data_IF_010678483469
#
_entry.id   IF_010678483469
#
_cell.length_a   1.000
_cell.length_b   1.000
_cell.length_c   1.000
_cell.angle_alpha   90.00
_cell.angle_beta   90.00
_cell.angle_gamma   90.00
#
_symmetry.space_group_name_H-M   'P 1'
#
loop_
_entity.id
_entity.type
_entity.pdbx_description
1 polymer ?
#
# COMPACT_ATOMS: atom_id res chain seq x y z
N UNK A 1 -23.53 6.40 18.53
CA UNK A 1 -22.48 6.41 18.09
C UNK A 1 -22.30 4.29 17.76
N UNK A 2 -21.73 4.26 17.01
CA UNK A 2 -21.30 2.70 16.91
C UNK A 2 -20.00 2.68 17.20
N UNK A 3 -19.71 1.69 18.20
CA UNK A 3 -18.03 1.07 18.64
C UNK A 3 -18.09 -0.03 18.58
N UNK A 4 -16.85 -1.15 18.01
CA UNK A 4 -16.63 -2.20 18.89
C UNK A 4 -15.20 -2.43 19.58
N UNK A 5 -15.19 -3.44 20.39
CA UNK A 5 -13.89 -3.76 21.13
C UNK A 5 -13.74 -5.01 20.75
N UNK A 6 -11.96 -5.06 20.45
CA UNK A 6 -11.20 -5.90 20.11
C UNK A 6 -10.04 -5.92 20.72
N UNK A 7 -9.22 -7.16 20.83
CA UNK A 7 -8.00 -6.94 20.93
C UNK A 7 -6.78 -7.35 20.15
N UNK A 8 -5.84 -6.82 19.86
CA UNK A 8 -4.26 -7.16 18.72
C UNK A 8 -3.94 -7.31 19.16
N UNK A 9 -2.93 -8.39 19.10
CA UNK A 9 -1.21 -8.16 19.46
C UNK A 9 -0.65 -8.85 17.95
N UNK A 10 1.06 -8.63 18.14
CA UNK A 10 1.92 -9.52 17.63
C UNK A 10 2.67 -10.97 18.59
N UNK A 11 2.57 -11.73 18.14
CA UNK A 11 3.39 -12.70 18.91
C UNK A 11 4.28 -13.84 17.89
N UNK A 12 5.65 -13.39 18.49
CA UNK A 12 6.35 -14.21 17.40
C UNK A 12 6.31 -15.83 17.47
N UNK A 13 5.08 -16.76 18.22
CA UNK A 13 4.84 -17.92 18.09
C UNK A 13 3.64 -18.07 17.81
N UNK A 14 3.43 -17.05 17.59
CA UNK A 14 1.61 -17.57 17.12
C UNK A 14 0.97 -16.42 16.11
N UNK A 15 1.97 -15.09 15.68
CA UNK A 15 1.79 -14.55 14.54
C UNK A 15 0.73 -13.19 14.63
N UNK A 16 -0.40 -12.68 14.16
CA UNK A 16 -1.26 -11.75 14.38
C UNK A 16 -2.29 -12.51 14.93
N UNK A 17 -2.58 -12.11 16.78
CA UNK A 17 -3.71 -12.24 17.05
C UNK A 17 -5.06 -11.09 17.09
N UNK A 18 -6.12 -11.65 16.70
CA UNK A 18 -7.56 -11.02 16.77
C UNK A 18 -8.18 -11.92 18.26
N UNK A 19 -8.37 -10.93 19.42
CA UNK A 19 -9.22 -11.34 20.27
C UNK A 19 -8.47 -12.64 20.84
N UNK A 20 -7.32 -12.74 20.85
CA UNK A 20 -6.16 -14.23 21.50
C UNK A 20 -5.97 -15.00 20.59
N UNK A 21 -6.56 -15.03 18.54
CA UNK A 21 -7.17 -15.78 18.34
C UNK A 21 -6.13 -15.62 16.80
N UNK A 22 -5.43 -16.78 16.76
CA UNK A 22 -4.27 -16.48 15.40
C UNK A 22 -5.23 -16.26 13.72
N UNK A 23 -5.39 -15.11 13.42
CA UNK A 23 -5.94 -14.61 12.50
C UNK A 23 -4.79 -14.15 11.25
N UNK A 24 -5.17 -15.09 10.20
CA UNK A 24 -4.23 -14.33 8.53
C UNK A 24 -5.18 -13.47 8.47
N UNK A 25 -4.08 -12.58 7.95
CA UNK A 25 -4.43 -11.41 7.09
C UNK A 25 -4.72 -11.67 5.56
N UNK A 26 -5.71 -12.00 4.56
CA UNK A 26 -6.16 -12.72 3.97
C UNK A 26 -6.71 -11.31 2.97
N UNK A 27 -5.82 -10.48 2.62
CA UNK A 27 -6.76 -9.19 1.81
C UNK A 27 -6.30 -8.79 0.44
N UNK A 28 -6.89 -7.72 -0.24
CA UNK A 28 -6.71 -7.27 -1.36
C UNK A 28 -6.22 -5.83 -1.49
N UNK A 29 -5.75 -5.10 -2.17
CA UNK A 29 -5.61 -3.71 -2.38
C UNK A 29 -7.04 -2.92 -3.05
N UNK A 30 -7.60 -1.81 -2.24
CA UNK A 30 -8.66 -1.45 -3.01
C UNK A 30 -8.79 0.32 -3.06
N UNK A 31 -9.14 0.43 -4.44
CA UNK A 31 -9.05 2.54 -4.19
C UNK A 31 -10.20 3.03 -3.93
N UNK A 32 -10.24 3.97 -3.50
CA UNK A 32 -11.51 4.80 -3.10
C UNK A 32 -12.14 5.62 -4.53
N UNK A 33 -12.38 4.81 -5.36
CA UNK A 33 -13.01 5.15 -6.05
C UNK A 33 -14.77 4.02 -6.50
N UNK A 34 -15.14 4.51 -7.25
CA UNK A 34 -16.94 4.17 -7.22
C UNK A 34 -17.16 3.70 -8.61
N UNK A 35 -16.08 3.80 -9.30
CA UNK A 35 -16.34 3.33 -11.42
C UNK A 35 -16.81 4.63 -11.90
N UNK A 36 -18.12 4.88 -12.46
CA UNK A 36 -18.82 5.97 -13.22
C UNK A 36 -18.76 7.01 -12.13
N UNK A 37 -18.91 6.68 -11.18
CA UNK A 37 -19.01 8.13 -9.96
C UNK A 37 -17.64 8.86 -9.03
N UNK A 38 -16.24 8.22 -10.45
CA UNK A 38 -15.23 8.57 -9.71
C UNK A 38 -15.21 8.26 -8.29
N UNK A 39 -14.82 9.55 -7.72
CA UNK A 39 -14.10 9.30 -6.03
C UNK A 39 -15.84 9.89 -4.84
N UNK A 40 -16.90 10.24 -6.04
CA UNK A 40 -17.99 10.12 -5.09
C UNK A 40 -18.42 8.76 -4.03
N UNK A 41 -18.93 8.92 -3.00
CA UNK A 41 -18.98 8.21 -1.95
C UNK A 41 -20.42 8.06 -1.51
N UNK A 42 -21.37 7.14 -1.03
CA UNK A 42 -22.83 7.25 -1.07
C UNK A 42 -22.59 5.45 -0.43
N UNK A 43 -23.21 5.50 1.17
CA UNK A 43 -22.71 4.45 2.10
C UNK A 43 -23.73 3.25 1.43
N UNK A 44 -24.22 2.94 0.51
CA UNK A 44 -24.92 1.83 -0.40
C UNK A 44 -23.82 1.44 -1.16
N UNK A 45 -22.91 2.19 -2.16
CA UNK A 45 -22.36 1.82 -3.02
C UNK A 45 -20.71 1.43 -1.87
N UNK A 46 -20.28 1.98 -1.03
CA UNK A 46 -19.58 0.98 0.14
C UNK A 46 -19.62 -0.02 0.18
N UNK A 47 -21.26 -0.33 1.31
CA UNK A 47 -21.87 -1.45 1.10
C UNK A 47 -21.28 -2.34 0.04
N UNK A 48 -21.68 -2.18 -0.99
CA UNK A 48 -21.70 -3.29 -1.91
C UNK A 48 -19.95 -3.37 -2.37
N UNK A 49 -19.37 -2.04 -2.60
CA UNK A 49 -17.92 -2.73 -2.56
C UNK A 49 -17.14 -3.68 -1.56
N UNK A 50 -17.47 -3.10 -0.60
CA UNK A 50 -16.83 -3.87 0.66
C UNK A 50 -18.24 -5.51 0.52
N UNK A 51 -19.09 -5.95 0.58
CA UNK A 51 -19.86 -6.95 -0.12
C UNK A 51 -18.94 -7.61 -0.64
N UNK A 52 -18.68 -7.44 -2.47
CA UNK A 52 -18.00 -8.06 -3.61
C UNK A 52 -16.48 -8.54 -2.53
N UNK A 53 -16.25 -7.92 -2.08
CA UNK A 53 -14.95 -8.43 -1.39
C UNK A 53 -14.72 -9.17 -0.59
N UNK A 54 -15.76 -9.40 0.51
CA UNK A 54 -16.07 -10.47 1.83
C UNK A 54 -16.37 -11.75 1.00
N UNK A 55 -17.58 -11.74 -0.26
CA UNK A 55 -18.56 -12.68 -0.92
C UNK A 55 -17.07 -13.34 -1.91
N UNK A 56 -16.12 -12.54 -2.50
CA UNK A 56 -14.76 -13.50 -2.78
C UNK A 56 -14.10 -14.42 -1.90
N UNK A 57 -14.52 -14.03 -0.54
CA UNK A 57 -13.81 -14.92 0.36
C UNK A 57 -11.79 -14.19 1.14
N UNK A 58 -12.03 -12.97 0.45
CA UNK A 58 -11.40 -11.90 1.68
C UNK A 58 -11.56 -12.00 2.93
N UNK A 59 -11.06 -11.40 3.79
CA UNK A 59 -10.99 -10.90 5.13
C UNK A 59 -10.46 -9.88 5.55
N UNK A 60 -9.63 -9.19 4.64
CA UNK A 60 -9.37 -7.90 4.68
C UNK A 60 -9.06 -7.17 3.66
N UNK A 61 -8.95 -5.67 3.67
CA UNK A 61 -8.40 -4.43 2.86
C UNK A 61 -7.79 -3.83 2.96
N UNK A 62 -6.60 -3.01 1.86
CA UNK A 62 -5.73 -2.33 2.29
C UNK A 62 -6.15 -1.24 1.45
N UNK A 63 -6.29 0.10 2.10
CA UNK A 63 -6.70 1.62 1.40
C UNK A 63 -5.36 1.69 0.55
N UNK A 64 -5.27 2.02 -0.64
CA UNK A 64 -5.08 2.31 -1.94
C UNK A 64 -5.29 3.45 -2.54
N UNK A 65 -4.32 4.53 -2.00
CA UNK A 65 -3.32 4.74 -1.60
C UNK A 65 -3.85 6.46 -0.55
N UNK A 66 -4.67 6.19 0.62
CA UNK A 66 -5.20 7.25 1.12
C UNK A 66 -6.07 6.69 2.39
N UNK A 67 -6.56 7.11 3.00
CA UNK A 67 -7.36 6.79 4.25
C UNK A 67 -9.07 6.24 3.55
N UNK A 68 -9.84 5.17 4.11
CA UNK A 68 -11.12 5.30 3.82
C UNK A 68 -12.28 5.98 4.14
N UNK A 69 -13.31 6.21 3.62
CA UNK A 69 -14.46 6.93 4.11
C UNK A 69 -15.16 6.65 5.49
N UNK A 70 -15.95 7.23 6.06
CA UNK A 70 -16.35 6.57 7.26
C UNK A 70 -17.28 5.30 6.87
N UNK A 71 -18.20 5.44 5.98
CA UNK A 71 -19.38 4.82 5.47
C UNK A 71 -18.57 3.32 4.58
N UNK A 72 -17.77 3.00 3.71
CA UNK A 72 -16.59 2.15 3.86
C UNK A 72 -16.62 1.49 5.37
N UNK A 73 -15.72 1.76 6.78
CA UNK A 73 -15.40 1.44 7.35
C UNK A 73 -16.45 1.24 7.81
N UNK A 74 -17.47 1.63 8.08
CA UNK A 74 -18.78 0.90 8.83
C UNK A 74 -19.60 -0.33 8.13
N UNK A 75 -19.46 -0.42 6.85
CA UNK A 75 -19.43 -1.72 5.94
C UNK A 75 -18.94 -2.49 6.53
N UNK A 76 -17.55 -2.63 6.38
CA UNK A 76 -16.39 -3.31 6.66
C UNK A 76 -16.74 -3.60 8.46
N UNK A 77 -17.10 -3.31 9.38
CA UNK A 77 -17.55 -3.19 10.47
C UNK A 77 -18.57 -4.17 10.45
N UNK A 78 -19.71 -4.19 9.81
CA UNK A 78 -21.13 -5.00 9.61
C UNK A 78 -20.42 -6.41 9.21
N UNK A 79 -19.63 -6.31 8.00
CA UNK A 79 -18.76 -7.09 7.46
C UNK A 79 -18.03 -7.96 7.81
N UNK A 80 -18.05 -7.55 9.17
CA UNK A 80 -16.41 -8.42 9.61
C UNK A 80 -15.20 -9.06 8.67
N UNK A 81 -14.98 -7.40 7.92
CA UNK A 81 -13.87 -7.20 6.95
C UNK A 81 -13.08 -6.52 7.86
N UNK A 82 -11.63 -7.11 8.09
CA UNK A 82 -10.00 -5.81 8.43
C UNK A 82 -10.06 -4.96 7.41
N UNK A 83 -9.28 -3.95 8.31
CA UNK A 83 -8.62 -3.07 7.41
C UNK A 83 -7.59 -2.64 7.73
N UNK A 84 -6.13 -2.28 6.77
CA UNK A 84 -5.67 -1.60 6.61
C UNK A 84 -5.37 -0.67 6.55
N UNK A 85 -5.66 0.75 7.23
CA UNK A 85 -6.02 2.06 6.60
C UNK A 85 -4.90 2.65 6.39
N UNK A 86 -4.51 3.38 4.89
CA UNK A 86 -3.49 4.32 4.82
C UNK A 86 -3.56 5.53 4.41
N UNK A 87 -2.13 6.08 4.90
CA UNK A 87 -2.45 7.58 5.38
C UNK A 87 -1.93 8.10 3.47
N UNK A 88 -0.87 8.06 3.20
CA UNK A 88 -0.89 8.69 1.62
C UNK A 88 -0.17 7.70 0.81
N UNK A 89 0.26 8.29 -0.87
CA UNK A 89 1.09 7.68 -1.40
C UNK A 89 2.51 8.09 -1.87
N UNK A 90 2.82 9.52 -0.89
CA UNK A 90 3.81 10.26 -1.15
C UNK A 90 4.49 10.92 -0.55
N UNK A 91 5.80 11.45 0.08
CA UNK A 91 6.20 12.07 1.25
C UNK A 91 6.75 13.35 0.92
N UNK A 92 7.70 13.71 0.78
CA UNK A 92 8.52 14.71 -0.08
C UNK A 92 9.30 14.60 -1.54
N UNK A 93 9.49 13.59 -1.87
CA UNK A 93 9.58 13.29 -3.41
C UNK A 93 8.36 12.95 -3.94
N UNK A 94 8.04 13.85 -5.08
CA UNK A 94 7.30 13.88 -6.10
C UNK A 94 7.43 12.34 -6.82
N UNK A 95 6.11 11.98 -6.59
CA UNK A 95 5.64 10.58 -7.70
C UNK A 95 4.93 11.14 -8.90
N UNK A 96 4.24 12.41 -9.12
CA UNK A 96 3.51 12.79 -9.74
C UNK A 96 3.81 14.68 -9.60
N UNK A 97 3.42 15.25 -10.67
CA UNK A 97 3.69 17.20 -10.45
C UNK A 97 3.17 17.75 -9.50
N UNK A 98 1.65 17.08 -9.17
CA UNK A 98 0.77 17.96 -8.55
C UNK A 98 0.43 17.15 -7.40
N UNK A 99 0.60 15.56 -7.12
CA UNK A 99 0.67 15.08 -5.59
C UNK A 99 0.92 15.78 -4.55
N UNK A 100 0.35 14.84 -3.27
CA UNK A 100 0.99 15.70 -2.06
C UNK A 100 1.85 16.08 -1.19
N UNK A 101 2.96 15.60 -2.05
CA UNK A 101 4.53 15.60 -1.51
C UNK A 101 5.03 16.86 -0.56
N UNK A 102 4.44 18.62 -1.69
CA UNK A 102 4.52 19.49 -1.36
C UNK A 102 4.08 19.64 0.55
N UNK A 103 3.00 19.12 0.74
CA UNK A 103 2.25 19.08 1.72
C UNK A 103 2.57 18.11 3.09
N UNK A 104 3.16 17.28 2.61
CA UNK A 104 3.11 16.29 3.71
C UNK A 104 4.00 15.92 4.59
N UNK A 105 5.37 16.68 4.07
CA UNK A 105 6.01 16.87 5.90
C UNK A 105 5.81 17.92 6.81
N UNK A 106 5.11 19.06 6.41
CA UNK A 106 4.64 20.18 7.36
C UNK A 106 3.47 19.79 7.60
N UNK A 107 2.38 18.59 7.53
CA UNK A 107 1.12 18.40 7.60
C UNK A 107 0.57 17.23 7.94
N UNK A 108 1.89 16.05 7.87
CA UNK A 108 1.34 14.92 8.56
C UNK A 108 0.56 14.36 10.13
N UNK A 109 1.89 15.34 10.99
CA UNK A 109 1.00 15.16 12.37
C UNK A 109 -0.19 15.08 12.56
N UNK A 110 -1.03 16.10 12.06
CA UNK A 110 -2.83 16.73 11.88
C UNK A 110 -3.31 15.60 11.25
N UNK A 111 -2.57 14.98 9.89
CA UNK A 111 -3.51 14.28 8.48
C UNK A 111 -3.42 12.93 9.98
N UNK A 112 -2.10 12.83 10.11
CA UNK A 112 -2.42 11.35 10.90
C UNK A 112 -3.15 11.21 12.10
N UNK A 113 -2.91 12.66 13.00
CA UNK A 113 -4.39 12.56 14.14
C UNK A 113 -5.69 12.60 13.12
N UNK A 114 -5.92 13.00 12.00
CA UNK A 114 -7.26 13.04 11.76
C UNK A 114 -7.56 11.97 11.28
N UNK A 115 -6.27 11.28 11.09
CA UNK A 115 -7.08 9.44 9.96
C UNK A 115 -7.64 8.64 11.70
N UNK A 116 -6.51 8.71 12.58
CA UNK A 116 -7.18 8.26 13.72
C UNK A 116 -8.23 8.55 14.45
N UNK A 117 -8.37 9.40 14.66
CA UNK A 117 -9.92 10.61 15.45
C UNK A 117 -10.95 9.21 14.42
N UNK A 118 -10.98 9.97 13.60
CA UNK A 118 -12.09 8.58 11.83
C UNK A 118 -11.80 7.29 12.57
N UNK A 119 -10.70 6.49 12.64
CA UNK A 119 -10.59 4.71 12.58
C UNK A 119 -10.99 4.62 14.31
N UNK A 120 -10.82 5.31 15.50
CA UNK A 120 -10.41 4.80 16.60
C UNK A 120 -11.59 4.24 17.29
N UNK A 121 -13.47 4.46 16.71
CA UNK A 121 -14.44 3.96 16.69
C UNK A 121 -14.66 2.37 15.72
N UNK A 122 -14.13 2.52 14.94
CA UNK A 122 -14.21 1.41 13.99
C UNK A 122 -12.76 0.12 14.08
N UNK A 123 -13.84 -1.07 14.92
CA UNK A 123 -12.85 -2.17 14.55
C UNK A 123 -12.18 -3.04 14.14
N UNK A 124 -13.24 -2.75 12.42
CA UNK A 124 -12.10 -3.31 11.47
C UNK A 124 -10.92 -2.38 11.27
N UNK A 125 -10.48 -1.33 11.34
CA UNK A 125 -9.40 -0.95 11.75
C UNK A 125 -8.21 -1.51 12.64
N UNK A 126 -7.32 -2.46 11.99
CA UNK A 126 -6.30 -3.38 12.63
C UNK A 126 -4.81 -3.21 12.27
N UNK A 127 -4.54 -2.34 10.91
CA UNK A 127 -3.43 -1.90 10.98
C UNK A 127 -3.23 -0.56 10.62
N UNK A 128 -2.19 0.37 10.83
CA UNK A 128 -1.85 1.74 9.97
C UNK A 128 -1.07 1.38 9.33
N UNK A 129 -0.94 2.05 7.84
CA UNK A 129 0.16 2.31 6.84
C UNK A 129 0.58 3.66 6.81
N UNK A 130 2.13 3.92 6.31
CA UNK A 130 2.10 5.32 7.00
C UNK A 130 2.71 5.92 5.23
N UNK A 131 2.76 4.96 4.47
CA UNK A 131 3.26 5.37 2.94
C UNK A 131 2.91 3.99 1.92
N UNK A 132 3.03 4.71 0.53
CA UNK A 132 3.01 3.21 -0.14
C UNK A 132 4.39 3.58 -1.35
N UNK A 133 4.96 3.02 -1.36
CA UNK A 133 6.57 2.99 -2.36
C UNK A 133 7.10 4.17 -2.39
N UNK A 134 7.37 4.77 -0.70
CA UNK A 134 7.71 6.29 -1.00
C UNK A 134 9.45 5.81 -1.04
N UNK A 135 10.07 6.31 -1.78
CA UNK A 135 11.50 6.21 -1.70
C UNK A 135 12.54 6.64 -1.27
N UNK A 136 11.99 7.73 -0.21
CA UNK A 136 12.35 7.94 1.07
C UNK A 136 13.19 7.17 1.82
N UNK A 137 12.08 6.21 1.91
CA UNK A 137 12.54 5.09 2.62
C UNK A 137 13.61 4.76 2.88
N UNK A 138 14.39 4.50 1.23
CA UNK A 138 15.51 4.24 0.95
C UNK A 138 16.87 4.84 1.77
N UNK A 139 16.56 6.28 1.96
CA UNK A 139 17.18 7.89 2.83
C UNK A 139 17.50 8.10 4.21
N UNK A 140 18.20 8.49 4.79
CA UNK A 140 18.68 8.88 6.19
C UNK A 140 17.36 9.22 7.02
N UNK A 141 17.01 10.79 5.86
CA UNK A 141 15.54 11.67 6.34
C UNK A 141 14.39 11.01 6.14
N UNK A 142 14.24 10.25 5.62
CA UNK A 142 12.92 9.39 5.15
C UNK A 142 12.78 7.93 6.05
N UNK A 143 14.20 7.42 6.82
CA UNK A 143 13.79 6.73 7.69
C UNK A 143 13.96 7.11 9.30
N UNK A 144 14.05 8.35 9.45
CA UNK A 144 13.83 9.00 10.48
C UNK A 144 12.29 9.50 10.05
N UNK A 145 12.24 9.99 8.98
CA UNK A 145 10.66 10.25 9.28
C UNK A 145 9.26 8.96 9.45
N UNK A 146 10.05 7.50 9.00
CA UNK A 146 9.01 6.85 9.47
C UNK A 146 8.86 6.14 10.57
N UNK A 147 10.08 6.70 11.52
CA UNK A 147 9.92 6.51 12.89
C UNK A 147 9.52 7.43 13.55
N UNK A 148 9.09 8.82 13.08
CA UNK A 148 8.16 9.98 13.57
C UNK A 148 6.99 10.09 13.25
N UNK A 149 6.33 9.17 11.97
CA UNK A 149 5.18 9.16 11.95
C UNK A 149 4.72 7.76 13.00
N UNK A 150 5.67 7.27 12.93
CA UNK A 150 4.75 5.90 13.96
C UNK A 150 4.79 6.13 15.03
N UNK A 151 6.02 7.04 15.43
CA UNK A 151 5.43 7.03 16.83
C UNK A 151 4.27 8.24 17.49
N UNK A 152 3.97 9.57 16.31
CA UNK A 152 2.98 9.88 15.68
C UNK A 152 1.60 8.92 16.44
N UNK A 153 1.63 8.35 15.88
CA UNK A 153 0.44 7.36 15.42
C UNK A 153 0.51 6.26 16.93
N UNK A 154 1.29 5.73 17.37
CA UNK A 154 1.34 5.78 18.63
C UNK A 154 1.37 6.07 19.97
N UNK A 155 1.21 7.44 19.80
CA UNK A 155 0.56 8.45 20.73
C UNK A 155 -0.79 8.59 20.76
N UNK A 156 -1.24 8.36 19.56
CA UNK A 156 -2.95 8.53 19.65
C UNK A 156 -3.22 7.16 19.71
N UNK A 157 -3.17 6.04 18.80
CA UNK A 157 -3.39 4.84 19.20
C UNK A 157 -2.19 3.93 19.33
N UNK A 158 -2.14 3.46 20.73
CA UNK A 158 -0.79 2.24 20.67
C UNK A 158 -1.55 0.79 20.36
N UNK A 159 -2.86 0.75 19.97
CA UNK A 159 -3.67 -0.45 19.74
C UNK A 159 -2.98 -1.20 18.31
N UNK A 160 -3.08 -0.50 17.62
CA UNK A 160 -2.85 -1.24 16.22
C UNK A 160 -1.33 -0.57 15.64
N UNK A 161 -0.71 -1.98 15.13
CA UNK A 161 0.34 -1.64 14.75
C UNK A 161 0.91 -0.87 13.26
N UNK A 162 1.87 -0.03 13.07
CA UNK A 162 2.40 0.62 12.39
C UNK A 162 3.19 0.18 11.39
N UNK A 163 2.59 0.04 9.75
CA UNK A 163 3.52 -0.83 8.56
C UNK A 163 3.92 0.76 7.73
N UNK A 164 4.51 -0.07 6.39
CA UNK A 164 4.96 1.00 5.16
C UNK A 164 4.80 -0.17 4.22
N UNK A 165 3.94 0.56 2.86
CA UNK A 165 3.98 -0.41 1.52
C UNK A 165 5.66 -0.02 1.12
N UNK A 166 6.74 -0.90 1.22
CA UNK A 166 7.81 -0.82 0.68
C UNK A 166 8.26 -2.06 -0.54
N UNK A 167 8.13 -1.14 -1.54
CA UNK A 167 8.54 -1.24 -2.94
C UNK A 167 9.86 -2.01 -2.59
N UNK A 168 10.92 -2.66 -2.44
CA UNK A 168 11.88 -2.72 -1.74
C UNK A 168 12.96 -3.09 -3.39
N UNK A 169 12.03 -3.07 -4.61
CA UNK A 169 12.77 -3.39 -5.54
C UNK A 169 13.11 -2.03 -6.04
N UNK A 170 12.26 -0.83 -5.73
CA UNK A 170 12.53 0.50 -5.71
C UNK A 170 13.44 1.05 -4.85
N UNK A 171 13.15 0.76 -3.81
CA UNK A 171 14.37 1.33 -2.73
C UNK A 171 15.89 0.68 -3.29
N UNK A 172 15.85 -0.44 -3.84
CA UNK A 172 16.88 -1.03 -3.97
C UNK A 172 17.66 0.01 -5.23
N UNK A 173 17.11 0.27 -5.94
CA UNK A 173 17.75 1.36 -7.54
C UNK A 173 17.74 2.65 -6.83
N UNK A 174 16.88 3.41 -5.47
CA UNK A 174 17.17 4.34 -5.31
C UNK A 174 18.44 5.19 -4.91
N UNK A 175 18.55 6.36 -5.61
CA UNK A 175 19.65 7.55 -5.57
C UNK A 175 20.35 6.70 -6.78
N UNK A 176 20.02 6.51 -7.63
CA UNK A 176 21.03 5.70 -9.21
C UNK A 176 19.86 6.74 -9.95
N UNK A 177 20.58 6.79 -11.13
CA UNK A 177 20.13 6.81 -12.76
C UNK A 177 18.92 6.39 -12.84
N UNK A 178 18.73 5.40 -12.13
CA UNK A 178 17.75 4.40 -12.49
C UNK A 178 16.06 4.66 -11.99
N UNK A 179 16.55 5.74 -10.47
CA UNK A 179 15.57 6.20 -9.52
C UNK A 179 13.96 6.30 -9.99
N UNK A 180 13.08 5.28 -9.67
CA UNK A 180 11.81 5.38 -9.67
C UNK A 180 10.88 6.25 -10.57
N UNK A 181 11.68 7.53 -8.88
CA UNK A 181 10.64 8.78 -8.37
C UNK A 181 12.05 9.67 -8.37
N UNK A 182 11.44 10.96 -8.81
CA UNK A 182 12.32 11.63 -8.60
C UNK A 182 11.55 13.53 -8.75
N UNK A 183 11.78 14.47 -8.54
CA UNK A 183 11.10 15.59 -8.74
C UNK A 183 11.10 16.36 -10.16
N UNK A 184 12.26 15.98 -10.82
CA UNK A 184 12.71 16.39 -11.87
C UNK A 184 12.07 15.23 -13.22
N UNK A 185 11.37 14.48 -12.55
CA UNK A 185 11.14 13.23 -13.45
C UNK A 185 9.46 13.49 -13.62
N UNK A 186 8.88 13.74 -12.37
CA UNK A 186 7.56 14.12 -12.10
C UNK A 186 7.29 15.35 -13.01
N UNK A 187 8.31 16.03 -12.76
CA UNK A 187 8.02 17.29 -13.80
C UNK A 187 7.85 17.48 -15.37
N UNK A 188 9.06 16.35 -16.05
CA UNK A 188 9.47 16.24 -16.93
C UNK A 188 8.31 15.02 -17.95
N UNK A 189 7.47 14.39 -16.52
CA UNK A 189 6.94 13.51 -17.16
C UNK A 189 5.56 14.28 -17.53
N UNK A 190 4.67 15.28 -16.44
CA UNK A 190 3.86 16.14 -16.49
C UNK A 190 3.75 17.15 -17.53
N UNK A 191 5.04 17.34 -18.34
CA UNK A 191 5.11 18.40 -19.18
C UNK A 191 5.13 17.16 -20.89
N UNK A 192 5.06 16.06 -20.59
CA UNK A 192 5.21 15.50 -21.58
C UNK A 192 3.65 14.09 -21.84
N UNK A 193 3.10 14.64 -20.71
CA UNK A 193 1.34 13.94 -21.10
C UNK A 193 0.72 15.14 -21.46
N UNK A 194 1.00 16.56 -20.98
CA UNK A 194 0.59 17.68 -21.23
C UNK A 194 0.77 17.86 -22.73
N UNK A 195 1.62 17.23 -23.78
CA UNK A 195 1.93 17.53 -24.80
C UNK A 195 1.45 16.40 -25.64
N UNK A 196 0.90 15.35 -24.68
CA UNK A 196 0.21 14.33 -25.69
C UNK A 196 -1.30 14.70 -25.27
N UNK A 197 -1.87 15.10 -24.31
CA UNK A 197 -3.56 15.59 -24.43
C UNK A 197 -3.45 16.58 -25.26
N UNK A 198 -3.22 17.97 -25.82
CA UNK A 198 -3.22 18.85 -26.54
C UNK A 198 -3.18 17.86 -27.84
N UNK A 199 -1.70 17.07 -28.32
CA UNK A 199 -2.01 15.68 -29.37
C UNK A 199 -3.32 15.37 -29.33
N UNK A 200 -3.62 14.79 -28.89
CA UNK A 200 -5.30 13.95 -28.68
C UNK A 200 -6.51 14.63 -29.00
N UNK A 201 -6.49 16.21 -28.59
CA UNK A 201 -7.35 17.17 -28.10
C UNK A 201 -6.98 17.48 -30.37
N UNK A 202 -6.49 17.44 -30.73
CA UNK A 202 -6.21 18.05 -31.51
C UNK A 202 -6.12 16.82 -33.23
N UNK A 203 -6.14 15.74 -32.48
CA UNK A 203 -6.38 14.08 -33.62
C UNK A 203 -7.63 14.03 -33.52
N UNK A 204 -8.83 14.05 -32.20
CA UNK A 204 -9.87 14.25 -31.97
C UNK A 204 -10.60 15.28 -32.67
N UNK A 205 -10.14 16.55 -32.46
CA UNK A 205 -10.84 17.24 -33.71
C UNK A 205 -11.05 17.25 -35.08
N UNK A 206 -9.49 16.51 -35.64
CA UNK A 206 -9.49 15.89 -36.92
C UNK A 206 -10.33 14.67 -37.34
N UNK A 207 -11.03 14.22 -36.26
CA UNK A 207 -11.54 13.35 -36.91
C UNK A 207 -10.69 11.55 -36.62
N UNK A 208 -9.75 11.83 -36.17
CA UNK A 208 -9.05 10.64 -35.98
C UNK A 208 -9.17 9.30 -34.90
N UNK A 209 -9.01 8.50 -34.57
CA UNK A 209 -9.39 7.00 -34.47
C UNK A 209 -8.67 7.17 -32.67
N UNK A 210 -8.78 7.49 -32.12
CA UNK A 210 -8.29 7.42 -30.88
C UNK A 210 -7.23 6.12 -30.59
N UNK A 211 -5.78 6.24 -30.19
CA UNK A 211 -5.43 5.04 -30.10
C UNK A 211 -5.61 5.05 -28.35
N UNK A 212 -5.26 3.81 -27.71
CA UNK A 212 -5.34 3.70 -25.78
C UNK A 212 -3.83 3.92 -25.41
N UNK A 213 -3.39 4.67 -24.64
CA UNK A 213 -2.57 4.68 -23.66
C UNK A 213 -2.95 5.37 -22.66
N UNK A 214 -2.44 4.32 -21.53
CA UNK A 214 -2.27 5.01 -20.06
C UNK A 214 -1.17 5.05 -19.52
N UNK A 215 -0.62 5.59 -18.62
CA UNK A 215 0.52 5.98 -18.16
C UNK A 215 1.13 4.70 -17.44
N UNK A 216 0.38 3.89 -16.72
CA UNK A 216 0.46 2.39 -16.58
C UNK A 216 1.18 1.51 -17.43
N UNK A 217 1.07 1.66 -18.79
CA UNK A 217 1.58 1.10 -20.11
C UNK A 217 3.03 0.74 -19.78
N UNK A 218 3.70 1.62 -19.56
CA UNK A 218 5.27 1.84 -19.73
C UNK A 218 5.23 0.82 -18.27
N UNK A 219 4.66 1.06 -17.10
CA UNK A 219 5.02 0.37 -16.40
C UNK A 219 4.98 -1.29 -16.51
N UNK A 220 3.69 -1.53 -16.64
CA UNK A 220 3.25 -2.98 -16.89
C UNK A 220 4.37 -3.31 -18.47
N UNK A 221 4.23 -2.61 -19.53
CA UNK A 221 4.95 -3.26 -20.82
C UNK A 221 6.61 -3.57 -20.02
N UNK A 222 6.75 -2.87 -18.94
CA UNK A 222 8.32 -3.44 -18.18
C UNK A 222 8.22 -4.65 -17.66
N UNK A 223 6.87 -4.58 -16.33
CA UNK A 223 6.83 -5.59 -15.91
C UNK A 223 6.67 -7.04 -16.63
N UNK A 224 5.73 -6.38 -17.79
CA UNK A 224 5.84 -8.08 -18.73
C UNK A 224 6.80 -8.34 -19.31
N UNK A 225 7.75 -7.66 -19.90
CA UNK A 225 8.75 -7.54 -20.91
C UNK A 225 9.66 -8.20 -19.80
N UNK A 226 10.12 -7.73 -18.75
CA UNK A 226 11.12 -8.06 -17.79
C UNK A 226 10.47 -9.12 -16.92
N UNK A 227 9.39 -9.48 -16.88
CA UNK A 227 8.62 -10.84 -16.10
C UNK A 227 8.92 -10.34 -14.29
N UNK A 228 7.40 -10.59 -13.47
CA UNK A 228 7.44 -10.64 -12.54
C UNK A 228 8.59 -11.23 -11.80
N UNK A 229 8.90 -12.30 -12.02
CA UNK A 229 10.24 -13.02 -11.51
C UNK A 229 11.63 -12.13 -11.58
N UNK A 230 12.14 -11.27 -12.56
CA UNK A 230 13.23 -10.16 -12.78
C UNK A 230 12.77 -9.55 -10.98
N UNK A 231 11.54 -8.53 -11.14
CA UNK A 231 11.61 -7.80 -9.76
C UNK A 231 11.81 -8.47 -8.94
N UNK A 232 11.21 -9.89 -8.38
CA UNK A 232 10.81 -11.09 -7.68
C UNK A 232 12.58 -11.21 -7.23
N UNK A 233 13.49 -11.34 -7.73
CA UNK A 233 14.69 -11.68 -7.93
C UNK A 233 15.45 -10.51 -7.42
N UNK A 234 15.06 -9.50 -8.00
CA UNK A 234 16.32 -8.31 -7.14
C UNK A 234 15.78 -8.06 -6.03
N UNK A 235 14.68 -8.41 -5.52
CA UNK A 235 14.30 -7.84 -4.17
C UNK A 235 15.43 -9.05 -3.20
N UNK A 236 16.42 -9.70 -3.51
CA UNK A 236 17.30 -10.33 -2.67
C UNK A 236 18.61 -10.23 -2.97
N UNK A 237 18.95 -9.13 -3.59
CA UNK A 237 20.19 -8.33 -3.87
C UNK A 237 20.80 -7.67 -2.22
N UNK A 238 22.16 -7.78 -2.14
CA UNK A 238 22.55 -7.19 -0.65
C UNK A 238 22.16 -6.13 -0.44
N UNK A 239 22.18 -4.93 -1.96
CA UNK A 239 21.70 -3.55 -1.42
C UNK A 239 20.73 -3.27 -1.39
N UNK A 240 19.63 -3.91 -1.53
CA UNK A 240 17.84 -3.88 -1.53
C UNK A 240 17.92 -3.90 0.59
N UNK A 241 18.67 -4.96 0.94
CA UNK A 241 18.40 -4.90 2.70
C UNK A 241 19.10 -3.88 2.60
N UNK A 242 20.71 -3.35 2.42
CA UNK A 242 21.02 -2.24 3.12
C UNK A 242 20.06 -1.24 2.89
N UNK A 243 19.44 -0.67 2.06
CA UNK A 243 18.45 0.30 1.51
C UNK A 243 17.12 0.22 2.68
N UNK A 244 16.82 -0.87 2.69
CA UNK A 244 15.38 -1.29 3.31
C UNK A 244 15.04 -1.47 4.70
N UNK A 245 16.39 -1.90 5.39
CA UNK A 245 16.60 -1.89 6.66
C UNK A 245 16.51 -1.17 8.25
N UNK A 246 16.36 -0.28 7.85
CA UNK A 246 16.75 1.00 8.39
C UNK A 246 15.04 1.63 8.48
N UNK A 247 14.29 1.98 7.47
CA UNK A 247 12.96 1.83 7.51
C UNK A 247 11.96 0.54 8.42
N UNK A 248 12.19 -0.45 8.14
CA UNK A 248 11.88 -1.94 8.44
C UNK A 248 12.02 -2.00 9.55
N UNK A 249 13.15 -1.20 10.39
CA UNK A 249 13.40 -1.24 11.98
C UNK A 249 12.54 -0.42 12.86
N UNK A 250 11.82 0.61 12.03
CA UNK A 250 11.02 1.47 12.54
C UNK A 250 9.59 1.30 12.82
N UNK A 251 9.17 0.29 12.21
CA UNK A 251 8.24 -0.41 12.03
C UNK A 251 7.88 -1.74 12.57
N UNK A 252 6.39 -1.64 13.20
CA UNK A 252 6.08 -2.73 14.17
C UNK A 252 5.67 -4.03 13.17
N UNK A 253 5.44 -3.78 11.84
CA UNK A 253 5.63 -4.75 10.98
C UNK A 253 6.08 -4.27 9.59
N UNK A 254 6.82 -4.92 9.20
CA UNK A 254 7.43 -5.16 7.68
C UNK A 254 6.54 -5.04 6.48
N UNK A 255 6.19 -4.01 5.57
CA UNK A 255 5.06 -4.14 5.03
C UNK A 255 6.12 -4.08 3.46
N UNK A 256 5.90 -5.59 2.95
CA UNK A 256 6.70 -5.69 1.27
C UNK A 256 5.54 -5.62 0.15
N UNK A 257 5.52 -4.86 -0.78
CA UNK A 257 5.42 -4.94 -1.79
C UNK A 257 6.37 -5.30 -2.96
N UNK A 258 5.93 -6.65 -3.74
CA UNK A 258 6.26 -7.30 -4.55
C UNK A 258 7.33 -7.82 -3.99
N UNK A 259 8.17 -8.18 -2.57
CA UNK A 259 8.86 -8.45 -2.09
C UNK A 259 9.03 -10.42 -1.50
N UNK A 260 7.84 -10.73 -2.06
CA UNK A 260 7.82 -12.09 -1.33
C UNK A 260 9.18 -13.38 -1.22
N UNK A 261 10.03 -13.41 -2.46
CA UNK A 261 11.13 -13.67 -2.74
C UNK A 261 11.88 -13.85 -1.55
N UNK A 262 11.73 -12.68 -0.43
CA UNK A 262 12.58 -12.15 0.20
C UNK A 262 12.67 -12.46 1.84
N UNK A 263 11.06 -12.95 1.83
CA UNK A 263 10.73 -13.30 3.29
C UNK A 263 11.53 -14.00 4.06
N UNK A 264 11.98 -15.87 3.70
CA UNK A 264 12.95 -16.18 4.41
C UNK A 264 14.45 -16.05 4.69
N UNK A 265 14.40 -15.10 3.90
CA UNK A 265 15.74 -14.32 4.00
C UNK A 265 15.86 -13.74 5.06
N UNK A 266 14.59 -12.54 5.51
CA UNK A 266 14.85 -11.44 6.48
C UNK A 266 14.50 -12.28 7.52
N UNK A 267 13.43 -13.44 7.42
CA UNK A 267 12.89 -14.34 8.86
C UNK A 267 13.89 -14.68 9.43
N UNK A 268 14.99 -15.29 8.52
CA UNK A 268 16.48 -15.80 9.38
C UNK A 268 17.35 -14.68 9.68
N UNK A 269 17.51 -13.55 9.34
CA UNK A 269 18.31 -12.21 9.24
C UNK A 269 17.80 -11.26 10.21
N UNK A 270 16.35 -11.52 10.22
CA UNK A 270 15.65 -10.58 11.28
C UNK A 270 14.75 -11.06 12.43
N UNK A 271 15.15 -12.06 13.33
CA UNK A 271 14.09 -12.92 14.26
C UNK A 271 13.13 -12.42 14.58
N UNK A 272 12.70 -11.25 15.11
CA UNK A 272 12.07 -10.42 15.72
C UNK A 272 10.71 -9.66 14.19
N UNK A 273 11.24 -9.48 13.34
CA UNK A 273 10.63 -9.27 12.21
C UNK A 273 9.01 -9.58 11.84
N UNK A 274 8.34 -8.90 12.08
CA UNK A 274 6.89 -9.11 11.42
C UNK A 274 6.50 -9.19 9.84
N UNK A 275 6.43 -9.86 9.10
CA UNK A 275 6.00 -9.79 7.68
C UNK A 275 4.42 -9.46 7.45
N UNK A 276 4.33 -8.80 6.02
CA UNK A 276 3.39 -9.18 5.80
C UNK A 276 3.62 -8.08 4.34
N UNK A 277 2.79 -8.80 3.31
CA UNK A 277 2.60 -8.55 2.13
C UNK A 277 1.45 -7.50 1.68
N UNK A 278 1.93 -5.64 1.61
CA UNK A 278 1.13 -4.67 1.22
C UNK A 278 0.53 -5.33 0.18
N UNK A 279 1.67 -5.44 -1.29
CA UNK A 279 1.32 -5.90 -2.33
C UNK A 279 1.70 -6.56 -3.08
N UNK A 280 0.74 -7.58 -3.31
CA UNK A 280 1.83 -8.89 -4.23
C UNK A 280 0.67 -8.92 -5.51
N UNK A 281 1.25 -10.14 -6.44
CA UNK A 281 0.88 -10.49 -7.54
C UNK A 281 -0.46 -11.38 -7.09
N UNK A 282 -1.13 -11.62 -7.64
CA UNK A 282 -2.23 -12.49 -7.48
C UNK A 282 -1.63 -14.47 -7.93
N UNK A 283 -0.77 -13.99 -8.79
CA UNK A 283 -0.12 -15.29 -8.64
C UNK A 283 0.45 -16.17 -7.61
N UNK A 284 0.94 -15.25 -6.66
CA UNK A 284 2.03 -15.40 -5.53
C UNK A 284 1.15 -16.30 -4.52
N UNK A 285 -0.40 -15.68 -4.14
CA UNK A 285 -0.96 -15.93 -3.18
C UNK A 285 -0.50 -17.83 -2.76
N UNK A 286 -0.56 -18.95 -3.73
CA UNK A 286 -0.19 -20.01 -3.22
C UNK A 286 0.94 -20.37 -2.69
N UNK A 287 2.27 -19.66 -3.17
CA UNK A 287 3.28 -19.06 -2.60
C UNK A 287 3.32 -18.60 -1.08
N UNK A 288 2.40 -17.65 -1.00
CA UNK A 288 2.34 -16.99 0.35
C UNK A 288 1.58 -17.85 1.39
N UNK A 289 0.62 -18.81 1.08
CA UNK A 289 -0.20 -19.52 1.51
C UNK A 289 0.84 -20.75 2.42
N UNK A 290 1.47 -21.16 1.34
CA UNK A 290 3.04 -22.02 2.16
C UNK A 290 3.78 -21.29 2.88
N UNK A 291 4.08 -20.23 2.94
CA UNK A 291 5.00 -19.32 3.72
C UNK A 291 4.18 -19.29 4.85
N UNK A 292 3.20 -18.52 5.24
CA UNK A 292 2.11 -18.12 6.03
C UNK A 292 1.95 -19.52 7.20
N UNK A 293 1.57 -21.10 6.35
CA UNK A 293 1.80 -21.95 7.30
C UNK A 293 3.16 -22.36 7.77
N UNK A 294 4.25 -22.27 7.70
CA UNK A 294 5.28 -22.49 7.86
C UNK A 294 6.21 -21.57 9.00
N UNK A 295 5.29 -20.22 9.00
CA UNK A 295 5.79 -19.52 9.95
C UNK A 295 5.32 -18.48 10.34
N UNK A 296 5.11 -18.17 11.36
CA UNK A 296 3.63 -16.82 12.12
C UNK A 296 4.20 -15.65 11.91
N UNK A 297 5.29 -15.56 12.16
CA UNK A 297 5.92 -14.50 11.84
C UNK A 297 5.37 -13.09 10.20
N UNK A 298 5.16 -14.49 9.34
CA UNK A 298 4.21 -13.94 8.49
C UNK A 298 2.64 -13.91 8.58
N UNK A 299 2.96 -12.47 9.16
CA UNK A 299 1.01 -12.66 9.65
C UNK A 299 -0.10 -12.10 8.15
N UNK A 300 0.08 -11.85 6.87
CA UNK A 300 -0.64 -11.61 6.07
C UNK A 300 -0.52 -10.77 4.73
N UNK A 301 -1.29 -10.67 3.72
CA UNK A 301 -0.80 -10.74 2.24
C UNK A 301 -2.38 -9.83 1.72
N UNK A 302 -1.97 -8.84 0.75
CA UNK A 302 -2.85 -8.28 0.24
C UNK A 302 -2.16 -8.15 -1.08
N UNK A 303 -3.22 -8.90 -2.21
CA UNK A 303 -2.69 -9.13 -3.52
C UNK A 303 -3.47 -7.45 -4.05
N UNK A 304 -2.46 -7.33 -5.25
CA UNK A 304 -3.11 -6.03 -6.35
C UNK A 304 -3.66 -6.67 -7.40
N UNK A 305 -5.37 -6.75 -7.87
CA UNK A 305 -5.63 -5.58 -6.80
C UNK A 305 -7.21 -6.49 -6.40
N UNK A 306 -8.05 -6.18 -5.71
CA UNK A 306 -9.35 -6.80 -5.23
C UNK A 306 -10.51 -6.15 -6.38
N UNK A 307 -10.56 -5.15 -6.74
CA UNK A 307 -11.52 -4.78 -7.51
C UNK A 307 -10.74 -2.84 -8.72
N UNK A 308 -10.84 -3.28 -9.84
CA UNK A 308 -10.21 -3.04 -11.14
C UNK A 308 -10.90 -1.47 -11.27
N UNK A 309 -9.88 -0.45 -11.46
CA UNK A 309 -10.48 1.15 -11.06
C UNK A 309 -10.17 2.02 -12.52
N UNK A 310 -10.60 3.00 -12.89
CA UNK A 310 -10.92 3.49 -13.95
C UNK A 310 -9.85 4.36 -14.32
N UNK A 311 -8.84 3.55 -15.21
CA UNK A 311 -7.76 3.67 -16.06
C UNK A 311 -6.45 2.91 -15.98
N UNK A 312 -7.35 1.93 -14.80
CA UNK A 312 -6.44 0.46 -15.28
C UNK A 312 -6.91 -0.81 -15.73
N UNK A 313 -8.44 -0.89 -15.65
CA UNK A 313 -8.95 -1.84 -16.45
C UNK A 313 -8.55 -1.86 -18.06
N UNK A 314 -8.21 -2.37 -18.51
CA UNK A 314 -8.07 -2.79 -19.79
C UNK A 314 -6.97 -4.34 -20.42
#
# INVERSE_FOLDING_TARGET
>A
KRFGLRTISLDEQKGFLLNGVRTPILGCCLHSDNGLLGAESYPEVEYRKAKIIKDSGYNAIRSSHNPMVDSFLDACDELGLLVMDEYVDCWYIKKTKYDYSQHCEKNYPEDLRRMVDKDYSHPCVVLYSIGNEVSETAEEKGIELTGKMRDVLHSLDPSRPVTCGINVTFNGISGTPFATYSDDKADKEAEAAEKERAKREADFKAGKKEKPSGSSDIFNTLATKLGAGFMKRMAKIHRVDKKTKGAFANLDVAGYNYGILRYKHDLKKYPHRFILGTETFCEDAPLFMKMYKENPRIIGDFVWTGLDYLGEAG
#
